data_IF_049913463787
#
_entry.id   IF_049913463787
#
_cell.length_a   1.000
_cell.length_b   1.000
_cell.length_c   1.000
_cell.angle_alpha   90.00
_cell.angle_beta   90.00
_cell.angle_gamma   90.00
#
_symmetry.space_group_name_H-M   'P 1'
#
loop_
_entity.id
_entity.type
_entity.pdbx_description
1 polymer ?
#
# COMPACT_ATOMS: atom_id res chain seq x y z
N UNK A 1 12.68 -14.48 4.76
CA UNK A 1 12.42 -15.68 3.77
C UNK A 1 11.28 -16.77 3.79
N UNK A 2 11.10 -17.60 5.07
CA UNK A 2 10.15 -18.23 5.21
C UNK A 2 8.33 -17.67 4.49
N UNK A 3 8.39 -16.18 5.18
CA UNK A 3 7.14 -15.24 4.98
C UNK A 3 7.00 -14.80 3.45
N UNK A 4 8.44 -14.93 2.92
CA UNK A 4 8.10 -14.12 1.61
C UNK A 4 7.92 -15.30 0.89
N UNK A 5 8.15 -16.50 1.47
CA UNK A 5 7.89 -17.70 0.11
C UNK A 5 6.67 -18.02 0.40
N UNK A 6 5.80 -18.16 1.86
CA UNK A 6 4.49 -18.38 2.29
C UNK A 6 3.26 -17.13 0.89
N UNK A 7 3.86 -16.09 1.73
CA UNK A 7 3.37 -14.81 0.90
C UNK A 7 3.18 -15.60 -0.46
N UNK A 8 4.68 -15.76 -1.67
CA UNK A 8 4.30 -16.25 -2.97
C UNK A 8 3.32 -17.59 -3.05
N UNK A 9 3.39 -18.17 -2.18
CA UNK A 9 2.50 -19.55 -2.17
C UNK A 9 1.15 -18.75 -2.35
N UNK A 10 0.58 -18.12 -1.66
CA UNK A 10 -0.73 -17.97 -1.49
C UNK A 10 -1.41 -16.73 -2.73
N UNK A 11 -0.15 -16.13 -3.16
CA UNK A 11 -1.01 -15.52 -4.55
C UNK A 11 -0.97 -16.34 -5.61
N UNK A 12 0.52 -17.36 -5.38
CA UNK A 12 0.08 -18.35 -6.63
C UNK A 12 -0.95 -18.97 -6.41
N UNK A 13 -1.84 -19.75 -5.63
CA UNK A 13 -3.43 -19.95 -5.24
C UNK A 13 -4.20 -19.39 -5.25
N UNK A 14 -4.14 -17.88 -5.90
CA UNK A 14 -5.11 -17.13 -6.72
C UNK A 14 -6.07 -16.59 -4.98
N UNK A 15 -4.69 -16.27 -3.85
CA UNK A 15 -5.27 -15.72 -3.24
C UNK A 15 -5.29 -13.82 -2.76
N UNK A 16 -5.68 -12.93 -2.21
CA UNK A 16 -5.56 -12.01 -1.89
C UNK A 16 -4.91 -11.56 -1.05
N UNK A 17 -3.39 -10.80 -1.03
CA UNK A 17 -3.15 -10.19 -0.04
C UNK A 17 -2.98 -9.11 0.28
N UNK A 18 -3.15 -8.25 1.51
CA UNK A 18 -2.76 -7.34 2.07
C UNK A 18 -1.74 -6.75 2.97
N UNK A 19 -0.92 -5.85 2.24
CA UNK A 19 0.31 -5.76 2.62
C UNK A 19 0.19 -4.04 3.35
N UNK A 20 1.21 -3.53 3.94
CA UNK A 20 1.67 -2.41 4.57
C UNK A 20 3.19 -2.42 3.88
N UNK A 21 3.10 -1.52 2.91
CA UNK A 21 4.13 -1.51 2.27
C UNK A 21 5.44 -0.65 3.24
N UNK A 22 5.07 -0.14 3.79
CA UNK A 22 6.23 0.63 5.03
C UNK A 22 6.87 -0.47 5.85
N UNK A 23 6.49 -1.49 6.17
CA UNK A 23 6.61 -2.65 6.70
C UNK A 23 6.72 -1.94 8.22
N UNK A 24 6.07 -1.18 8.90
CA UNK A 24 6.12 -1.10 10.37
C UNK A 24 4.70 -0.04 10.57
N UNK A 25 4.95 0.30 11.92
CA UNK A 25 3.50 0.87 12.18
C UNK A 25 4.60 2.90 12.70
N UNK A 26 3.39 3.54 12.32
CA UNK A 26 4.42 4.90 13.02
C UNK A 26 3.18 5.16 14.11
N UNK A 27 4.02 5.61 15.38
CA UNK A 27 3.24 6.44 16.69
C UNK A 27 2.97 8.33 16.37
N UNK A 28 4.28 8.42 15.36
CA UNK A 28 3.55 9.94 15.48
C UNK A 28 2.99 10.44 14.31
N UNK A 29 2.72 9.75 13.31
CA UNK A 29 1.58 10.28 12.65
C UNK A 29 2.55 10.94 11.08
N UNK A 30 3.91 10.47 10.82
CA UNK A 30 4.99 10.10 9.87
C UNK A 30 5.04 9.86 9.16
N UNK A 31 4.70 9.96 7.90
CA UNK A 31 5.07 8.99 7.04
C UNK A 31 6.08 8.04 6.50
N UNK A 32 6.52 7.15 6.44
CA UNK A 32 7.12 6.14 6.19
C UNK A 32 7.71 6.00 4.94
N UNK A 33 8.67 5.64 4.72
CA UNK A 33 9.01 5.41 3.48
C UNK A 33 8.66 3.77 3.42
N UNK A 34 8.54 3.42 2.19
CA UNK A 34 8.14 1.86 1.61
C UNK A 34 9.34 1.28 1.22
N UNK A 35 8.80 -0.16 2.00
CA UNK A 35 10.02 -1.23 1.64
C UNK A 35 10.05 -1.80 0.26
N UNK A 36 11.46 -2.58 -0.34
CA UNK A 36 11.62 -3.32 -0.94
C UNK A 36 10.84 -4.90 -1.46
N UNK A 37 10.04 -5.32 0.02
CA UNK A 37 9.34 -6.29 -0.17
C UNK A 37 8.44 -6.28 -1.10
N UNK A 38 7.78 -5.68 -0.65
CA UNK A 38 6.28 -5.94 -1.68
C UNK A 38 6.69 -5.86 -3.29
N UNK A 39 7.58 -5.07 -4.14
CA UNK A 39 8.09 -5.23 -5.43
C UNK A 39 8.74 -6.76 -5.49
N UNK A 40 9.45 -6.91 -4.48
CA UNK A 40 10.06 -8.18 -5.00
C UNK A 40 9.15 -9.58 -4.75
N UNK A 41 8.22 -9.56 -3.84
CA UNK A 41 7.43 -10.43 -3.79
C UNK A 41 6.53 -10.52 -4.54
N UNK A 42 5.84 -9.39 -5.58
CA UNK A 42 5.15 -9.33 -6.50
C UNK A 42 6.04 -9.55 -8.05
N UNK A 43 6.78 -9.14 -8.00
CA UNK A 43 8.13 -9.97 -9.04
C UNK A 43 8.44 -11.43 -8.76
N UNK A 44 8.48 -11.88 -7.80
CA UNK A 44 8.53 -13.17 -7.45
C UNK A 44 7.29 -14.58 -8.01
N UNK A 45 5.85 -13.86 -7.66
CA UNK A 45 5.02 -14.35 -8.05
C UNK A 45 4.78 -14.22 -9.22
N UNK A 46 4.99 -13.21 -9.79
CA UNK A 46 4.40 -12.48 -11.64
C UNK A 46 5.78 -14.13 -12.54
N UNK A 47 7.02 -14.25 -11.68
CA UNK A 47 7.88 -14.94 -12.68
C UNK A 47 7.39 -16.64 -12.42
N UNK A 48 6.83 -16.92 -11.36
CA UNK A 48 5.80 -18.44 -11.01
C UNK A 48 4.63 -18.43 -11.96
N UNK A 49 4.25 -16.99 -13.05
CA UNK A 49 3.73 -17.31 -14.10
C UNK A 49 2.30 -16.61 -13.41
N UNK A 50 1.51 -16.08 -12.54
CA UNK A 50 0.29 -15.69 -11.97
C UNK A 50 0.10 -14.02 -12.46
N UNK A 51 -0.52 -13.73 -13.22
CA UNK A 51 -0.46 -12.42 -13.24
C UNK A 51 -0.87 -11.43 -12.00
N UNK A 52 -0.04 -10.22 -12.00
CA UNK A 52 -0.18 -9.90 -10.27
C UNK A 52 -0.82 -8.12 -10.53
N UNK A 53 -2.04 -7.95 -9.73
CA UNK A 53 -2.57 -6.55 -10.33
C UNK A 53 -2.37 -5.94 -8.73
N UNK A 54 -1.95 -4.63 -8.74
CA UNK A 54 -2.09 -4.08 -7.12
C UNK A 54 -2.54 -2.86 -6.85
N UNK A 55 -3.31 -2.96 -5.71
CA UNK A 55 -4.80 -2.06 -5.21
C UNK A 55 -4.25 -1.53 -4.26
N UNK A 56 -3.74 0.13 -4.98
CA UNK A 56 -3.26 1.19 -3.92
C UNK A 56 -4.92 0.86 -2.91
N UNK A 57 -4.35 1.30 -1.77
CA UNK A 57 -5.27 1.78 -0.52
C UNK A 57 -5.34 3.02 0.03
N UNK A 58 -5.31 3.87 0.38
CA UNK A 58 -5.48 4.89 1.42
C UNK A 58 -6.78 4.73 2.59
N UNK A 59 -6.13 4.75 3.95
CA UNK A 59 -7.09 4.96 5.28
C UNK A 59 -6.53 6.17 5.72
N UNK A 60 -8.12 6.67 6.25
CA UNK A 60 -7.57 8.29 7.40
C UNK A 60 -8.54 7.42 8.79
N UNK A 61 -8.23 8.63 9.66
CA UNK A 61 -9.06 8.45 10.38
C UNK A 61 -9.25 9.57 11.39
N UNK A 62 -10.44 9.38 12.03
CA UNK A 62 -11.45 11.30 12.29
C UNK A 62 -9.73 11.70 13.27
N UNK A 63 -9.05 11.48 13.50
CA UNK A 63 -8.11 12.01 14.58
C UNK A 63 -6.66 11.47 14.36
N UNK A 64 -5.42 12.09 14.15
CA UNK A 64 -4.08 11.84 13.97
C UNK A 64 -3.70 10.76 14.84
N UNK A 65 -4.34 10.29 15.96
CA UNK A 65 -4.33 9.39 17.10
C UNK A 65 -5.21 8.42 17.24
N UNK A 66 -5.80 7.62 16.17
CA UNK A 66 -6.74 6.97 16.77
C UNK A 66 -7.27 6.68 18.09
N UNK A 67 -8.59 6.51 18.56
CA UNK A 67 -8.88 6.23 19.42
C UNK A 67 -10.06 4.98 19.44
N UNK A 68 -10.22 4.16 20.65
CA UNK A 68 -11.56 3.14 20.42
C UNK A 68 -13.03 4.15 20.22
N UNK A 69 -13.26 3.54 18.85
CA UNK A 69 -14.77 3.96 18.15
C UNK A 69 -14.62 4.81 17.38
N UNK A 70 -13.21 5.79 17.05
CA UNK A 70 -13.26 6.25 15.86
C UNK A 70 -13.48 5.99 14.84
N UNK A 71 -14.11 7.26 14.21
CA UNK A 71 -14.63 6.77 12.59
C UNK A 71 -12.85 6.89 11.76
N UNK A 72 -13.38 5.97 10.46
CA UNK A 72 -12.07 6.08 9.25
C UNK A 72 -12.99 5.87 7.78
N UNK A 73 -12.15 6.03 6.91
CA UNK A 73 -12.48 6.14 5.49
C UNK A 73 -11.38 5.53 5.42
N UNK A 74 -11.83 4.95 3.82
CA UNK A 74 -11.08 4.02 3.49
C UNK A 74 -11.15 4.34 1.92
N UNK A 75 -9.97 4.45 0.94
CA UNK A 75 -10.23 4.99 -0.43
C UNK A 75 -9.51 3.67 -1.38
N UNK A 76 -10.10 3.57 -2.37
CA UNK A 76 -9.27 2.45 -2.92
C UNK A 76 -9.22 2.65 -4.61
N UNK A 77 -8.07 2.82 -5.11
CA UNK A 77 -7.50 3.63 -5.89
C UNK A 77 -7.45 2.54 -7.28
N UNK A 78 -7.77 3.51 -8.44
CA UNK A 78 -7.53 2.32 -9.58
C UNK A 78 -6.28 0.98 -9.69
N UNK A 79 -6.50 0.09 -9.88
CA UNK A 79 -5.73 -1.10 -9.85
C UNK A 79 -4.73 -1.36 -10.91
N UNK A 80 -3.29 -1.15 -10.84
CA UNK A 80 -2.61 -1.29 -12.34
C UNK A 80 -2.18 -2.82 -11.90
N UNK A 81 -1.23 -3.02 -13.30
CA UNK A 81 -0.89 -4.21 -13.41
C UNK A 81 1.13 -4.03 -13.27
N UNK A 82 1.55 -5.09 -12.36
CA UNK A 82 2.77 -5.16 -12.43
C UNK A 82 3.38 -5.21 -13.61
N UNK A 83 3.22 -5.66 -14.67
CA UNK A 83 3.80 -5.76 -16.13
C UNK A 83 4.41 -4.41 -16.36
N UNK A 84 3.37 -3.30 -16.18
CA UNK A 84 3.25 -1.80 -16.51
C UNK A 84 5.10 -1.57 -16.17
N UNK A 85 5.62 -2.31 -14.56
CA UNK A 85 6.67 -1.74 -14.19
C UNK A 85 8.12 -3.09 -14.20
N UNK A 86 7.97 -3.76 -15.61
CA UNK A 86 8.72 -5.15 -15.55
C UNK A 86 10.29 -4.46 -15.63
N UNK A 87 10.43 -3.45 -16.13
CA UNK A 87 11.60 -2.44 -16.61
C UNK A 87 11.90 -2.10 -15.76
N UNK A 88 11.38 -1.62 -14.89
CA UNK A 88 11.36 -0.14 -13.79
C UNK A 88 12.19 -1.07 -12.67
N UNK A 89 12.91 0.14 -11.99
CA UNK A 89 13.97 -0.01 -11.02
C UNK A 89 12.77 -0.26 -9.23
N UNK A 90 13.16 -0.16 -8.67
CA UNK A 90 12.28 -0.62 -6.98
C UNK A 90 12.06 0.56 -6.80
N UNK A 91 12.65 1.85 -6.72
CA UNK A 91 12.54 3.26 -6.64
C UNK A 91 11.56 3.83 -7.36
N UNK A 92 11.46 3.14 -8.85
CA UNK A 92 10.65 4.03 -9.79
C UNK A 92 8.77 3.61 -9.37
N UNK A 93 9.18 1.87 -8.94
CA UNK A 93 7.59 1.24 -8.92
C UNK A 93 7.33 1.75 -7.59
N UNK A 94 8.11 1.96 -6.30
CA UNK A 94 7.81 2.61 -5.21
C UNK A 94 7.34 3.94 -5.33
N UNK A 95 7.79 5.00 -6.02
CA UNK A 95 7.50 6.28 -5.86
C UNK A 95 5.82 6.33 -7.09
N UNK A 96 5.96 5.69 -7.91
CA UNK A 96 4.40 5.55 -8.01
C UNK A 96 3.45 4.95 -7.19
N UNK A 97 3.66 3.70 -6.61
CA UNK A 97 3.31 3.04 -5.58
C UNK A 97 2.48 4.60 -4.50
N UNK A 98 3.82 5.26 -3.74
CA UNK A 98 3.19 5.80 -3.07
C UNK A 98 2.77 7.05 -3.67
N UNK A 99 2.50 7.43 -4.96
CA UNK A 99 1.95 8.60 -5.28
C UNK A 99 0.19 8.25 -5.50
N UNK A 100 0.48 6.80 -5.39
CA UNK A 100 -1.41 6.38 -5.55
C UNK A 100 -1.81 6.75 -4.37
N UNK A 101 -0.96 5.87 -3.24
CA UNK A 101 -1.14 5.42 -2.10
C UNK A 101 -2.02 6.81 -1.43
N UNK A 102 -0.57 8.20 -1.66
CA UNK A 102 -0.91 9.42 -1.22
C UNK A 102 -2.09 9.91 -1.83
N UNK A 103 -3.07 9.69 -3.29
CA UNK A 103 -4.15 10.08 -3.20
C UNK A 103 -5.22 9.26 -3.01
N UNK A 104 -5.26 8.06 -2.81
CA UNK A 104 -6.12 7.45 -1.98
C UNK A 104 -5.96 8.30 0.36
N UNK A 105 -5.03 8.28 0.42
CA UNK A 105 -5.28 8.91 1.50
C UNK A 105 -5.66 10.41 1.30
N UNK A 106 -5.64 10.92 0.34
CA UNK A 106 -6.01 12.54 0.66
C UNK A 106 -7.51 12.47 0.76
N UNK A 107 -8.12 11.65 -0.40
CA UNK A 107 -9.38 11.21 -0.43
C UNK A 107 -9.91 10.60 0.90
N UNK A 108 -9.26 9.81 1.71
CA UNK A 108 -9.83 9.53 2.66
C UNK A 108 -9.65 10.16 4.00
N UNK A 109 -8.89 11.46 3.74
CA UNK A 109 -9.13 12.51 5.00
C UNK A 109 -10.32 13.57 4.58
N UNK A 110 -10.05 14.02 3.06
CA UNK A 110 -11.71 14.65 3.31
C UNK A 110 -13.01 13.74 3.66
N UNK A 111 -12.84 12.46 3.34
CA UNK A 111 -14.40 12.04 3.54
C UNK A 111 -14.31 11.81 5.36
N UNK A 112 -13.45 11.99 5.51
CA UNK A 112 -13.15 12.41 7.08
C UNK A 112 -13.59 13.18 8.04
N UNK A 113 -13.63 14.28 6.92
CA UNK A 113 -13.54 15.78 7.21
C UNK A 113 -12.67 16.48 8.15
N UNK A 114 -10.96 15.96 7.57
CA UNK A 114 -9.82 16.46 8.46
C UNK A 114 -9.31 17.29 7.46
N UNK A 115 -8.23 18.66 8.03
CA UNK A 115 -7.49 19.37 6.75
C UNK A 115 -6.66 18.19 6.06
N UNK A 116 -6.45 19.00 5.13
CA UNK A 116 -5.44 18.61 4.37
C UNK A 116 -3.90 18.23 4.91
N UNK A 117 -3.70 19.56 5.74
CA UNK A 117 -2.81 20.08 6.07
C UNK A 117 -2.01 18.90 6.97
N UNK A 118 -3.17 18.48 7.67
CA UNK A 118 -3.20 17.07 8.56
C UNK A 118 -1.45 15.85 7.87
N UNK A 119 -1.92 16.01 6.58
CA UNK A 119 -1.15 14.78 5.58
C UNK A 119 0.06 14.89 5.94
N UNK A 120 0.82 16.65 5.84
CA UNK A 120 2.32 16.77 6.11
C UNK A 120 2.88 16.67 7.11
N UNK A 121 2.34 16.19 8.34
CA UNK A 121 2.90 15.84 9.25
C UNK A 121 3.78 14.72 9.77
#
# INVERSE_FOLDING_TARGET
LFSLRYAVELIYSKNQLVIFPEGKITTNGKKLKLKQGLFRLAKLARKKGEPIKIVPVGIAYDNVKPKFRDGFAMCIEKPFDLDDFANSSVDEFNFYLKSCIQEAEVKALIQVGRKLDDQLE
#
